data_IF_370570827959
#
_entry.id   IF_370570827959
#
_cell.length_a   1.000
_cell.length_b   1.000
_cell.length_c   1.000
_cell.angle_alpha   90.00
_cell.angle_beta   90.00
_cell.angle_gamma   90.00
#
_symmetry.space_group_name_H-M   'P 1'
#
loop_
_entity.id
_entity.type
_entity.pdbx_description
1 polymer ?
#
# COMPACT_ATOMS: atom_id res chain seq x y z
N UNK A 1 11.54 3.12 -9.49
CA UNK A 1 11.02 3.74 -8.25
C UNK A 1 10.95 2.09 -7.66
N UNK A 2 11.46 1.51 -7.04
CA UNK A 2 10.94 0.13 -6.36
C UNK A 2 11.08 0.50 -4.60
N UNK A 3 9.71 0.51 -4.24
CA UNK A 3 9.22 0.71 -3.11
C UNK A 3 10.51 0.26 -1.61
N UNK A 4 11.49 0.83 -1.12
CA UNK A 4 12.00 -0.06 0.04
C UNK A 4 11.53 -0.69 0.62
N UNK A 5 10.29 -0.41 1.65
CA UNK A 5 9.15 -0.81 2.34
C UNK A 5 8.60 -2.61 1.54
N UNK A 6 8.64 -2.69 0.15
CA UNK A 6 8.14 -3.96 -0.59
C UNK A 6 9.59 -4.33 -0.66
N UNK A 7 11.08 -3.70 -1.26
CA UNK A 7 12.14 -4.62 -1.35
C UNK A 7 12.40 -5.56 -0.11
N UNK A 8 12.27 -5.00 1.41
CA UNK A 8 12.56 -5.70 2.59
C UNK A 8 11.33 -6.71 3.02
N UNK A 9 10.18 -6.19 2.61
CA UNK A 9 8.99 -7.34 2.55
C UNK A 9 9.06 -8.39 1.92
N UNK A 10 9.66 -7.80 0.44
CA UNK A 10 9.51 -9.37 -0.61
C UNK A 10 10.41 -10.53 -0.47
N UNK A 11 11.82 -10.21 0.66
CA UNK A 11 11.90 -11.05 1.10
C UNK A 11 11.58 -12.28 2.10
N UNK A 12 10.79 -11.56 2.59
CA UNK A 12 9.79 -12.50 4.21
C UNK A 12 8.47 -12.98 3.51
N UNK A 13 7.74 -12.01 2.30
CA UNK A 13 6.40 -12.32 1.73
C UNK A 13 6.94 -13.91 0.58
N UNK A 14 7.80 -13.53 0.27
CA UNK A 14 8.35 -15.11 -0.94
C UNK A 14 8.18 -16.38 0.24
N UNK A 15 9.04 -16.12 1.57
CA UNK A 15 9.29 -17.23 2.18
C UNK A 15 7.88 -17.67 2.85
N UNK A 16 7.19 -16.57 2.71
CA UNK A 16 5.72 -17.02 3.29
C UNK A 16 5.09 -17.76 2.41
N UNK A 17 4.91 -17.60 0.98
CA UNK A 17 4.23 -17.97 -0.25
C UNK A 17 5.08 -19.36 -0.22
N UNK A 18 6.60 -19.80 0.03
CA UNK A 18 6.98 -20.84 -0.28
C UNK A 18 6.65 -21.91 0.91
N UNK A 19 6.83 -21.54 1.78
CA UNK A 19 6.13 -22.21 3.14
C UNK A 19 5.13 -22.72 3.73
N UNK A 20 3.73 -21.65 2.25
CA UNK A 20 2.28 -22.10 3.22
C UNK A 20 1.81 -23.18 1.57
N UNK A 21 1.55 -24.48 1.98
CA UNK A 21 1.18 -25.61 0.87
C UNK A 21 -0.23 -24.74 0.60
N UNK A 22 -1.22 -23.83 0.99
CA UNK A 22 -2.40 -23.62 1.02
C UNK A 22 -3.23 -22.56 0.37
N UNK A 23 -1.87 -21.54 0.06
CA UNK A 23 -2.69 -21.03 -1.02
C UNK A 23 -3.22 -19.48 -0.90
N UNK A 24 -1.95 -18.81 0.42
CA UNK A 24 -1.51 -17.37 0.43
C UNK A 24 -1.34 -16.71 -0.86
N UNK A 25 -0.72 -17.59 -1.83
CA UNK A 25 -0.45 -16.99 -2.99
C UNK A 25 -1.60 -16.36 -3.93
N UNK A 26 -2.65 -17.24 -3.65
CA UNK A 26 -3.88 -16.47 -4.48
C UNK A 26 -4.57 -15.20 -3.94
N UNK A 27 -4.36 -14.86 -2.52
CA UNK A 27 -4.95 -13.96 -1.88
C UNK A 27 -3.78 -12.75 -1.86
N UNK A 28 -2.62 -13.00 -1.80
CA UNK A 28 -1.36 -11.93 -1.52
C UNK A 28 -1.55 -11.11 -3.14
N UNK A 29 -2.25 -12.15 -4.23
CA UNK A 29 -2.35 -11.50 -5.00
C UNK A 29 -3.12 -9.76 -5.06
N UNK A 30 -3.53 -9.10 -3.97
CA UNK A 30 -4.44 -8.36 -3.83
C UNK A 30 -3.25 -7.08 -2.96
N UNK A 31 -1.89 -6.56 -3.04
CA UNK A 31 -1.12 -5.74 -2.98
C UNK A 31 -1.24 -4.24 -3.41
N UNK A 32 -1.64 -3.14 -2.49
CA UNK A 32 -1.30 -1.94 -2.83
C UNK A 32 -0.44 -1.25 -1.66
N UNK A 33 0.20 -0.58 -2.75
CA UNK A 33 1.63 -0.13 -1.93
C UNK A 33 1.01 1.90 -1.82
N UNK A 34 0.72 2.80 -1.10
CA UNK A 34 0.21 3.67 -1.30
C UNK A 34 2.03 4.41 -0.69
N UNK A 35 1.95 5.89 -1.63
CA UNK A 35 3.58 7.16 -1.53
C UNK A 35 2.80 7.78 -0.84
N UNK A 36 3.19 8.63 0.09
CA UNK A 36 2.63 9.90 0.82
C UNK A 36 3.95 10.97 1.09
N UNK A 37 3.37 12.01 1.00
CA UNK A 37 4.38 13.60 1.02
C UNK A 37 4.93 13.40 2.65
N UNK A 38 6.55 13.78 2.40
CA UNK A 38 7.24 14.10 1.59
C UNK A 38 7.27 12.85 0.81
N UNK A 39 7.90 12.78 -0.34
CA UNK A 39 8.33 11.35 -0.88
C UNK A 39 9.84 10.77 -0.34
N UNK A 40 9.88 9.93 0.37
CA UNK A 40 10.96 9.45 1.41
C UNK A 40 10.47 7.92 1.25
N UNK A 41 11.60 7.14 1.44
CA UNK A 41 11.21 5.62 1.81
C UNK A 41 10.13 5.13 2.81
N UNK A 42 10.06 5.96 3.84
CA UNK A 42 9.64 6.06 5.36
C UNK A 42 8.54 6.35 4.93
N UNK A 43 7.97 6.68 4.03
CA UNK A 43 6.46 7.75 3.89
C UNK A 43 5.87 6.47 2.91
N UNK A 44 5.51 5.18 3.00
CA UNK A 44 4.65 4.42 2.18
C UNK A 44 3.93 3.56 3.44
N UNK A 45 2.80 3.07 2.61
CA UNK A 45 2.70 1.78 3.45
C UNK A 45 2.07 0.94 2.46
N UNK A 46 2.11 -0.27 2.87
CA UNK A 46 1.65 -1.55 2.07
C UNK A 46 0.67 -2.04 2.97
N UNK A 47 -0.65 -2.73 2.24
CA UNK A 47 -1.82 -3.22 2.14
C UNK A 47 -1.49 -4.63 1.80
N UNK A 48 -1.71 -5.88 2.44
CA UNK A 48 -1.97 -6.67 2.12
C UNK A 48 -3.72 -7.55 2.19
N UNK A 49 -4.04 -8.00 1.18
CA UNK A 49 -5.30 -8.46 1.41
C UNK A 49 -5.12 -10.13 2.04
N UNK A 50 -6.14 -10.40 2.92
CA UNK A 50 -5.53 -11.48 3.87
C UNK A 50 -7.07 -12.15 3.34
N UNK A 51 -6.95 -13.44 3.61
CA UNK A 51 -8.34 -14.72 3.96
C UNK A 51 -8.48 -15.06 4.47
N UNK A 52 -9.93 -15.51 4.84
CA UNK A 52 -10.36 -16.62 6.25
C UNK A 52 -9.39 -17.55 6.63
N UNK A 53 -8.77 -17.56 7.70
CA UNK A 53 -7.67 -18.27 8.14
C UNK A 53 -6.55 -17.56 8.37
N UNK A 54 -6.01 -16.59 7.50
CA UNK A 54 -4.31 -16.27 7.08
C UNK A 54 -4.34 -15.28 8.20
N UNK A 55 -5.09 -14.44 8.82
CA UNK A 55 -4.39 -13.89 10.06
C UNK A 55 -3.58 -13.99 10.53
N UNK A 56 -3.85 -15.30 11.92
CA UNK A 56 -2.87 -15.97 12.58
C UNK A 56 -1.46 -16.29 11.96
N UNK A 57 -1.93 -16.80 10.88
CA UNK A 57 -0.20 -17.22 10.45
C UNK A 57 0.40 -16.36 9.49
N UNK A 58 -0.36 -14.91 9.08
CA UNK A 58 0.74 -13.84 8.59
C UNK A 58 1.20 -13.05 10.33
N UNK A 59 0.20 -13.37 11.38
CA UNK A 59 1.24 -12.24 12.56
C UNK A 59 2.06 -13.25 12.98
N UNK A 60 2.28 -14.69 13.18
CA UNK A 60 2.98 -14.94 13.07
C UNK A 60 4.35 -15.08 12.64
N UNK A 61 4.07 -15.36 11.52
CA UNK A 61 4.92 -14.92 10.32
C UNK A 61 5.66 -13.49 10.44
N UNK A 62 4.84 -12.47 10.43
CA UNK A 62 5.93 -11.31 11.03
C UNK A 62 6.03 -10.86 12.60
N UNK A 63 5.57 -12.16 13.50
CA UNK A 63 6.41 -12.02 14.62
C UNK A 63 7.79 -12.79 14.53
N UNK A 64 7.71 -13.81 13.78
CA UNK A 64 8.87 -14.52 13.66
C UNK A 64 10.39 -14.21 12.68
N UNK A 65 9.73 -13.45 11.63
CA UNK A 65 11.10 -12.76 10.91
C UNK A 65 11.15 -11.01 10.68
N UNK A 66 9.82 -10.38 11.18
CA UNK A 66 9.99 -9.08 11.47
C UNK A 66 10.68 -8.17 12.78
N UNK A 67 10.34 -8.94 13.54
CA UNK A 67 11.17 -8.97 15.16
C UNK A 67 12.53 -8.96 15.13
N UNK A 68 13.25 -8.10 15.66
CA UNK A 68 14.50 -8.45 15.95
C UNK A 68 14.62 -8.93 17.27
N UNK A 69 15.86 -9.28 17.41
CA UNK A 69 16.36 -9.46 19.36
C UNK A 69 15.50 -8.73 20.51
N UNK A 70 14.90 -7.75 20.23
CA UNK A 70 13.96 -6.82 21.02
C UNK A 70 12.29 -7.14 20.76
N UNK A 71 11.35 -7.69 21.70
CA UNK A 71 10.35 -7.99 21.74
C UNK A 71 9.29 -6.88 20.54
N UNK A 72 8.18 -6.98 20.56
CA UNK A 72 7.12 -6.54 19.49
C UNK A 72 6.71 -5.24 21.09
N UNK A 73 6.43 -4.15 20.42
CA UNK A 73 5.50 -3.10 20.89
C UNK A 73 3.97 -3.27 21.13
N UNK A 74 3.32 -3.12 21.88
CA UNK A 74 1.46 -2.87 21.56
C UNK A 74 1.44 -1.52 21.53
N UNK A 75 0.42 -0.65 20.83
CA UNK A 75 0.00 0.54 21.09
C UNK A 75 -1.39 0.48 20.94
N UNK A 76 -2.21 0.59 21.56
CA UNK A 76 -3.70 1.16 21.49
C UNK A 76 -4.01 2.22 21.11
N UNK A 77 -4.65 2.55 19.97
CA UNK A 77 -4.87 4.01 19.37
C UNK A 77 -6.30 4.03 18.47
N UNK A 78 -7.45 4.51 19.66
CA UNK A 78 -8.68 4.86 19.20
C UNK A 78 -9.36 3.26 19.78
N UNK A 79 -8.83 2.23 20.33
CA UNK A 79 -9.31 1.04 20.84
C UNK A 79 -8.72 -0.44 19.58
N UNK A 80 -8.11 0.53 18.69
CA UNK A 80 -7.21 -0.23 17.76
C UNK A 80 -5.79 -0.85 17.90
N UNK A 81 -5.57 -1.95 17.88
CA UNK A 81 -3.94 -2.17 18.37
C UNK A 81 -3.41 -1.69 16.91
N UNK A 82 -2.08 -1.16 17.38
CA UNK A 82 -0.78 -1.34 16.29
C UNK A 82 0.11 -1.98 16.86
N UNK A 83 1.20 -2.91 16.22
CA UNK A 83 2.13 -3.81 16.57
C UNK A 83 3.40 -2.92 16.11
N UNK A 84 4.36 -2.80 16.79
CA UNK A 84 5.77 -1.95 16.50
C UNK A 84 6.84 -3.28 16.84
N UNK A 85 7.60 -3.57 15.46
CA UNK A 85 8.56 -4.55 15.34
C UNK A 85 9.94 -3.69 15.23
N UNK A 86 10.91 -3.80 16.14
CA UNK A 86 11.90 -3.04 15.95
C UNK A 86 12.94 -3.99 14.84
N UNK A 87 13.35 -3.13 14.63
CA UNK A 87 14.10 -3.79 13.10
C UNK A 87 15.64 -3.95 13.61
N UNK A 88 16.64 -4.48 13.15
CA UNK A 88 18.03 -4.91 13.26
C UNK A 88 18.92 -3.48 12.92
N UNK A 89 18.69 -3.01 11.55
CA UNK A 89 19.03 -1.43 11.19
C UNK A 89 18.67 -0.43 12.05
N UNK A 90 17.92 -0.60 13.60
CA UNK A 90 16.73 0.66 14.21
C UNK A 90 15.78 0.99 13.74
N UNK A 91 15.44 0.79 12.43
CA UNK A 91 14.29 0.80 12.22
C UNK A 91 13.46 0.23 13.03
N UNK A 92 11.61 0.45 12.92
CA UNK A 92 10.50 0.15 13.26
C UNK A 92 9.74 0.12 12.33
N UNK A 93 9.03 -1.28 12.19
CA UNK A 93 7.85 -1.61 11.21
C UNK A 93 7.00 -1.41 12.18
N UNK A 94 5.45 -0.87 11.70
CA UNK A 94 4.45 -0.74 12.19
C UNK A 94 3.33 -1.47 11.67
N UNK A 95 2.36 -2.31 12.07
CA UNK A 95 1.49 -3.55 11.79
C UNK A 95 0.51 -2.82 12.34
N UNK A 96 -0.79 -3.19 11.53
CA UNK A 96 -2.22 -3.29 11.44
C UNK A 96 -2.72 -4.65 11.00
N UNK A 97 -3.64 -5.04 11.80
CA UNK A 97 -3.73 -6.35 11.35
C UNK A 97 -5.55 -5.99 11.83
N UNK A 98 -6.48 -6.86 10.56
CA UNK A 98 -7.63 -6.61 10.73
C UNK A 98 -8.25 -7.98 10.13
N UNK A 99 -8.70 -8.54 10.25
CA UNK A 99 -9.45 -9.98 9.96
C UNK A 99 -9.28 -10.21 8.41
N UNK A 100 -9.41 -8.55 7.54
CA UNK A 100 -9.65 -9.07 6.15
C UNK A 100 -8.21 -8.00 5.47
N UNK A 101 -7.49 -7.58 6.22
CA UNK A 101 -6.03 -7.07 5.38
C UNK A 101 -5.08 -7.08 6.72
N UNK A 102 -3.57 -7.06 5.71
CA UNK A 102 -2.78 -6.46 7.14
C UNK A 102 -1.95 -4.75 6.17
N UNK A 103 -1.64 -4.15 7.44
CA UNK A 103 -1.37 -2.43 6.63
C UNK A 103 0.33 -2.35 7.62
N UNK A 104 1.29 -2.57 6.84
CA UNK A 104 2.28 -2.24 7.47
C UNK A 104 3.40 -0.74 7.03
N UNK A 105 3.71 -0.01 7.61
CA UNK A 105 4.58 1.07 7.19
C UNK A 105 5.64 1.18 8.13
N UNK A 106 6.64 2.12 7.66
CA UNK A 106 7.94 2.46 8.73
C UNK A 106 7.45 3.49 9.22
N UNK A 107 6.73 4.18 9.24
CA UNK A 107 5.83 5.35 10.10
C UNK A 107 4.51 5.12 10.71
N UNK A 108 4.90 4.75 12.15
CA UNK A 108 3.48 4.37 12.82
C UNK A 108 1.95 5.58 12.74
N UNK A 109 2.38 6.92 12.62
CA UNK A 109 1.79 7.80 12.06
C UNK A 109 1.02 7.32 10.70
N UNK A 110 1.37 7.12 9.76
CA UNK A 110 0.41 6.21 8.71
C UNK A 110 -0.39 5.49 9.13
N UNK A 111 0.17 4.52 9.70
CA UNK A 111 -0.90 3.57 10.18
C UNK A 111 -1.96 4.25 11.05
N UNK A 112 -1.55 5.04 11.74
CA UNK A 112 -2.84 6.08 12.67
C UNK A 112 -3.70 6.22 11.73
N UNK A 113 -3.27 6.69 10.65
CA UNK A 113 -4.21 7.40 9.59
C UNK A 113 -4.93 6.54 8.73
N UNK A 114 -4.50 5.00 8.42
CA UNK A 114 -5.68 4.18 7.60
C UNK A 114 -6.44 3.85 8.97
N UNK A 115 -6.34 3.71 10.24
CA UNK A 115 -7.11 3.25 11.16
C UNK A 115 -8.26 4.83 11.21
N UNK A 116 -7.73 6.17 11.11
CA UNK A 116 -8.82 6.96 11.04
C UNK A 116 -9.88 7.30 9.98
N UNK A 117 -9.12 6.16 9.10
CA UNK A 117 -9.95 6.50 7.52
C UNK A 117 -11.23 5.48 7.71
N UNK A 118 -10.22 4.30 8.25
CA UNK A 118 -11.27 3.31 8.16
C UNK A 118 -12.50 3.66 9.33
N UNK A 119 -12.38 4.06 10.70
CA UNK A 119 -13.47 4.53 11.15
C UNK A 119 -14.72 5.51 10.79
N UNK A 120 -13.43 6.30 10.11
CA UNK A 120 -14.16 7.74 9.49
C UNK A 120 -15.48 7.14 8.13
N UNK A 121 -14.90 5.61 7.73
CA UNK A 121 -15.32 4.96 6.81
C UNK A 121 -14.59 6.47 5.12
N UNK A 122 -13.98 6.82 5.29
CA UNK A 122 -12.87 7.80 3.96
C UNK A 122 -12.93 6.75 3.48
N UNK A 123 -12.92 6.82 2.15
CA UNK A 123 -12.58 5.65 0.81
C UNK A 123 -12.29 6.50 -0.35
N UNK A 124 -11.12 6.18 -1.16
CA UNK A 124 -11.15 6.47 -2.46
C UNK A 124 -12.31 6.48 -3.07
N UNK A 125 -12.53 5.46 -3.01
CA UNK A 125 -14.21 5.13 -3.81
C UNK A 125 -15.47 5.92 -2.97
N UNK A 126 -15.51 6.89 -2.14
CA UNK A 126 -16.04 7.86 -2.63
C UNK A 126 -15.55 8.72 -3.01
N UNK A 127 -14.74 8.98 -3.56
CA UNK A 127 -14.98 10.18 -4.42
C UNK A 127 -15.31 9.32 -5.78
N UNK A 128 -16.39 10.31 -6.49
CA UNK A 128 -16.72 9.84 -7.62
C UNK A 128 -15.59 9.97 -8.62
N UNK A 129 -14.90 10.91 -8.78
CA UNK A 129 -13.68 10.86 -10.04
C UNK A 129 -13.06 10.13 -9.83
N UNK A 130 -12.38 9.03 -8.57
CA UNK A 130 -11.73 8.13 -8.46
C UNK A 130 -12.81 6.64 -8.83
N UNK A 131 -13.62 6.98 -8.52
CA UNK A 131 -14.89 5.87 -8.68
C UNK A 131 -14.81 5.66 -10.32
N UNK A 132 -14.91 6.44 -10.82
CA UNK A 132 -15.61 6.55 -12.33
C UNK A 132 -14.23 5.87 -13.04
N UNK A 133 -13.24 6.31 -12.61
CA UNK A 133 -11.60 6.35 -13.53
C UNK A 133 -11.38 4.72 -12.84
N UNK A 134 -11.75 4.15 -11.44
CA UNK A 134 -11.63 2.85 -11.33
C UNK A 134 -12.96 1.84 -11.99
N UNK A 135 -13.63 2.15 -12.24
CA UNK A 135 -14.69 1.48 -13.12
C UNK A 135 -14.39 0.69 -14.13
N UNK A 136 -13.48 1.62 -14.67
CA UNK A 136 -12.85 1.51 -16.28
C UNK A 136 -11.52 0.22 -15.90
N UNK A 137 -11.35 0.11 -14.74
CA UNK A 137 -9.95 -0.27 -14.93
C UNK A 137 -9.78 -1.88 -15.01
N UNK A 138 -8.91 -2.22 -16.34
CA UNK A 138 -8.43 -3.35 -17.13
C UNK A 138 -8.25 -4.23 -16.33
N UNK A 139 -8.47 -5.71 -16.53
CA UNK A 139 -8.27 -7.25 -15.81
C UNK A 139 -7.19 -7.97 -15.53
N UNK A 140 -6.49 -7.58 -16.98
CA UNK A 140 -5.46 -8.02 -17.93
C UNK A 140 -3.70 -7.36 -17.69
N UNK A 141 -3.87 -6.95 -16.68
CA UNK A 141 -2.56 -6.14 -16.22
C UNK A 141 -2.14 -6.41 -15.49
N UNK A 142 -0.57 -6.06 -15.07
CA UNK A 142 0.53 -6.83 -13.50
C UNK A 142 0.46 -5.54 -12.33
N UNK A 143 0.53 -4.69 -12.87
CA UNK A 143 -0.11 -3.56 -11.81
C UNK A 143 -0.70 -2.37 -12.29
N UNK A 144 -1.30 -1.42 -11.33
CA UNK A 144 -2.58 -0.41 -11.84
C UNK A 144 -1.82 0.72 -10.94
N UNK A 145 -1.09 1.81 -11.60
CA UNK A 145 -0.48 2.91 -10.96
C UNK A 145 -1.60 4.11 -11.18
N UNK A 146 -2.45 4.40 -9.62
CA UNK A 146 -3.18 5.41 -9.46
C UNK A 146 -2.23 6.86 -8.95
N UNK A 147 -2.53 7.97 -9.75
CA UNK A 147 -1.53 9.07 -9.60
C UNK A 147 -2.63 10.55 -9.02
N UNK A 148 -2.59 10.96 -8.09
CA UNK A 148 -3.51 12.29 -7.66
C UNK A 148 -2.66 13.40 -8.31
N UNK A 149 -3.40 13.68 -9.16
CA UNK A 149 -3.23 15.16 -9.89
C UNK A 149 -3.54 16.12 -8.89
N UNK A 150 -2.49 16.89 -7.89
CA UNK A 150 -2.96 17.94 -7.14
C UNK A 150 -2.39 19.39 -8.54
N UNK A 151 -3.46 19.87 -9.24
CA UNK A 151 -3.05 21.42 -9.55
C UNK A 151 -2.13 21.34 -10.21
N UNK A 152 -1.94 20.54 -11.63
CA UNK A 152 -0.45 21.22 -12.45
C UNK A 152 -0.77 22.49 -13.00
N UNK A 153 -0.29 23.04 -12.44
CA UNK A 153 -0.43 24.46 -13.23
C UNK A 153 0.65 24.83 -14.56
N UNK A 154 -0.46 23.66 -15.77
CA UNK A 154 0.25 24.17 -16.65
C UNK A 154 0.38 25.29 -17.18
N UNK A 155 1.72 25.82 -17.07
CA UNK A 155 1.68 27.30 -17.43
C UNK A 155 0.95 28.09 -18.39
N UNK A 156 0.64 29.29 -17.74
CA UNK A 156 -0.63 30.31 -18.83
C UNK A 156 0.11 30.16 -19.86
N UNK A 157 -1.20 29.93 -20.99
CA UNK A 157 -0.91 30.25 -22.30
C UNK A 157 -0.73 31.62 -22.74
N UNK A 158 0.66 31.32 -23.37
CA UNK A 158 1.28 32.40 -23.81
C UNK A 158 0.55 31.66 -25.19
N UNK A 159 -0.47 33.42 -25.57
CA UNK A 159 -1.40 32.96 -26.68
C UNK A 159 -2.47 32.00 -27.16
N UNK A 160 -3.37 32.68 -27.15
CA UNK A 160 -4.72 32.42 -28.21
C UNK A 160 -5.14 31.35 -28.32
N UNK A 161 -5.11 30.35 -27.98
CA UNK A 161 -5.72 28.68 -27.79
C UNK A 161 -6.59 28.72 -26.48
N UNK A 162 -7.63 28.92 -26.43
CA UNK A 162 -8.49 28.48 -24.97
C UNK A 162 -8.66 26.55 -25.73
N UNK A 163 -7.65 25.81 -24.70
CA UNK A 163 -7.64 24.30 -25.01
C UNK A 163 -7.57 24.04 -23.07
N UNK A 164 -8.67 24.57 -22.52
CA UNK A 164 -8.76 24.31 -20.98
C UNK A 164 -9.01 22.77 -21.26
N UNK A 165 -7.98 21.80 -21.24
CA UNK A 165 -7.99 20.72 -21.19
C UNK A 165 -7.69 20.58 -19.72
N UNK A 166 -9.00 20.44 -19.00
CA UNK A 166 -8.96 20.21 -17.42
C UNK A 166 -8.60 19.23 -17.31
N UNK A 167 -7.13 18.68 -17.27
CA UNK A 167 -6.40 17.37 -16.70
C UNK A 167 -7.24 17.06 -15.54
N UNK A 168 -7.88 15.55 -15.29
CA UNK A 168 -9.15 15.00 -14.22
C UNK A 168 -7.97 15.14 -13.34
N UNK A 169 -8.25 14.97 -12.08
CA UNK A 169 -7.82 15.17 -10.65
C UNK A 169 -7.09 13.53 -10.58
N UNK A 170 -7.43 12.42 -11.16
CA UNK A 170 -6.65 11.46 -10.90
C UNK A 170 -5.83 10.80 -12.38
N UNK A 171 -5.20 10.25 -12.61
CA UNK A 171 -4.39 9.70 -13.81
C UNK A 171 -3.75 7.39 -13.51
N UNK A 172 -4.72 7.06 -14.24
CA UNK A 172 -4.13 5.87 -14.34
C UNK A 172 -3.39 5.30 -15.35
N UNK A 173 -1.91 4.65 -14.55
CA UNK A 173 -1.48 3.71 -15.63
C UNK A 173 -1.31 2.46 -15.07
N UNK A 174 -1.65 1.37 -16.51
CA UNK A 174 -1.49 0.50 -16.58
C UNK A 174 -0.11 -0.10 -17.16
N UNK A 175 0.21 -0.97 -15.96
CA UNK A 175 1.55 -1.37 -16.31
C UNK A 175 1.45 -3.01 -17.09
N UNK A 176 1.97 -3.56 -18.14
CA UNK A 176 2.27 -4.58 -18.44
C UNK A 176 3.59 -5.45 -18.34
N UNK A 177 4.42 -6.35 -18.18
CA UNK A 177 5.54 -7.40 -18.15
C UNK A 177 5.19 -7.96 -19.54
N UNK A 178 6.27 -8.05 -20.58
CA UNK A 178 6.40 -8.72 -21.09
C UNK A 178 7.80 -9.63 -20.45
N UNK A 179 8.34 -10.68 -21.00
CA UNK A 179 9.30 -11.29 -20.92
C UNK A 179 11.02 -9.98 -20.89
N UNK A 180 10.93 -9.39 -22.00
CA UNK A 180 12.18 -8.37 -22.51
C UNK A 180 11.59 -6.99 -22.64
N UNK A 181 10.63 -6.09 -21.57
CA UNK A 181 10.34 -4.76 -21.45
C UNK A 181 9.12 -4.75 -20.26
N UNK A 182 8.62 -3.76 -20.00
CA UNK A 182 7.75 -3.01 -19.13
C UNK A 182 7.63 -2.10 -20.02
N UNK A 183 6.01 -1.85 -20.15
CA UNK A 183 5.11 -1.11 -21.07
C UNK A 183 4.17 -0.36 -20.55
#
# INVERSE_FOLDING_TARGET
YVSELFVYLKKYLYTLVEDTPHGLSKQMNKMLISFHEPDTPMNQVLYCSLGSGDYELVESFVEKYCSSSFPSKYFDYKGEEIRIYPMADGRFLAAYFTPDFLVVSFQKRLIEHVIDARRSKKSLMNLPSFRTMYAGKQSNVAATVYVRMKGVDMGKPTDGIRSQTQLGSWAEFDMKFNEDAIY
#
